data_IF_789186874927
#
_entry.id   IF_789186874927
#
_cell.length_a   1.000
_cell.length_b   1.000
_cell.length_c   1.000
_cell.angle_alpha   90.00
_cell.angle_beta   90.00
_cell.angle_gamma   90.00
#
_symmetry.space_group_name_H-M   'P 1'
#
loop_
_entity.id
_entity.type
_entity.pdbx_description
1 polymer ?
#
# COMPACT_ATOMS: atom_id res chain seq x y z
N UNK A 1 17.74 27.17 -58.54
CA UNK A 1 16.60 26.75 -59.03
C UNK A 1 16.46 25.87 -57.59
N UNK A 2 15.04 25.89 -56.98
CA UNK A 2 14.59 24.95 -55.89
C UNK A 2 15.41 23.55 -55.56
N UNK A 3 15.04 22.74 -54.31
CA UNK A 3 14.57 22.86 -53.24
C UNK A 3 15.58 21.80 -52.28
N UNK A 4 15.67 22.24 -51.12
CA UNK A 4 15.28 20.99 -50.09
C UNK A 4 15.28 21.53 -48.70
N UNK A 5 14.02 21.06 -47.82
CA UNK A 5 13.55 21.78 -46.89
C UNK A 5 13.39 20.84 -45.78
N UNK A 6 13.43 21.03 -44.38
CA UNK A 6 12.81 20.68 -43.33
C UNK A 6 13.50 19.33 -42.77
N UNK A 7 13.55 19.00 -41.50
CA UNK A 7 13.77 18.26 -40.49
C UNK A 7 14.27 18.56 -38.91
N UNK A 8 13.71 19.25 -37.89
CA UNK A 8 12.88 19.40 -37.15
C UNK A 8 13.31 18.33 -35.86
N UNK A 9 13.32 18.83 -34.74
CA UNK A 9 12.88 17.87 -33.58
C UNK A 9 14.38 17.01 -32.67
N UNK A 10 15.37 17.75 -32.08
CA UNK A 10 14.41 17.95 -30.80
C UNK A 10 14.52 16.54 -29.46
N UNK A 11 15.59 16.45 -29.06
CA UNK A 11 15.54 15.62 -27.49
C UNK A 11 16.78 16.61 -26.41
N UNK A 12 15.51 16.71 -25.59
CA UNK A 12 15.41 17.29 -24.30
C UNK A 12 16.25 15.94 -23.88
N UNK A 13 17.34 15.72 -23.25
CA UNK A 13 17.48 15.04 -22.06
C UNK A 13 16.43 15.07 -20.51
N UNK A 14 15.44 14.52 -20.86
CA UNK A 14 14.49 13.62 -19.85
C UNK A 14 15.60 13.42 -18.85
N UNK A 15 15.72 14.30 -17.67
CA UNK A 15 16.32 13.44 -16.64
C UNK A 15 15.62 11.68 -15.89
N UNK A 16 16.75 11.10 -16.05
CA UNK A 16 16.91 9.65 -15.03
C UNK A 16 17.27 10.28 -13.87
N UNK A 17 16.27 10.66 -13.45
CA UNK A 17 15.60 10.63 -11.68
C UNK A 17 14.69 9.36 -11.68
N UNK A 18 15.71 8.23 -11.90
CA UNK A 18 15.19 6.60 -10.62
C UNK A 18 14.95 7.69 -9.20
N UNK A 19 13.56 8.16 -8.93
CA UNK A 19 13.34 8.74 -7.60
C UNK A 19 12.76 7.02 -7.01
N UNK A 20 14.13 6.15 -6.44
CA UNK A 20 13.98 4.93 -5.90
C UNK A 20 12.84 5.78 -4.87
N UNK A 21 11.91 5.06 -4.77
CA UNK A 21 11.35 5.01 -3.70
C UNK A 21 12.44 4.29 -2.52
N UNK A 22 12.09 5.27 -1.46
CA UNK A 22 13.00 4.86 0.08
C UNK A 22 12.12 3.55 0.07
N UNK A 23 12.51 2.38 0.35
CA UNK A 23 11.69 0.92 0.89
C UNK A 23 11.72 1.42 2.28
N UNK A 24 10.52 0.57 2.14
CA UNK A 24 9.31 0.87 3.28
C UNK A 24 10.00 0.16 4.48
N UNK A 25 9.61 0.25 5.41
CA UNK A 25 10.81 -0.48 6.76
C UNK A 25 10.71 -2.13 6.79
N UNK A 26 11.75 -2.76 6.73
CA UNK A 26 11.71 -4.15 7.14
C UNK A 26 10.93 -5.04 8.05
N UNK A 27 9.41 -3.84 9.01
CA UNK A 27 8.78 -4.66 9.42
C UNK A 27 7.25 -5.10 8.66
N UNK A 28 7.39 -4.51 7.41
CA UNK A 28 5.98 -4.23 6.28
C UNK A 28 5.89 -5.66 5.68
N UNK A 29 6.74 -6.14 5.34
CA UNK A 29 6.41 -7.41 4.65
C UNK A 29 6.08 -8.04 5.38
N UNK A 30 6.47 -8.73 6.72
CA UNK A 30 5.84 -9.69 7.38
C UNK A 30 4.57 -9.58 8.09
N UNK A 31 4.65 -7.92 8.40
CA UNK A 31 3.17 -7.49 9.11
C UNK A 31 2.03 -7.58 7.72
N UNK A 32 2.49 -7.38 6.43
CA UNK A 32 1.63 -7.44 5.40
C UNK A 32 1.29 -8.96 5.13
N UNK A 33 2.29 -9.76 5.20
CA UNK A 33 1.75 -11.48 5.16
C UNK A 33 0.48 -11.91 6.28
N UNK A 34 0.84 -11.58 7.19
CA UNK A 34 0.15 -11.84 8.43
C UNK A 34 -1.11 -11.37 8.04
N UNK A 35 -1.16 -9.97 7.58
CA UNK A 35 -2.97 -9.40 7.55
C UNK A 35 -3.34 -10.32 6.06
N UNK A 36 -2.51 -10.19 5.29
CA UNK A 36 -2.65 -10.89 3.54
C UNK A 36 -3.33 -12.51 3.72
N UNK A 37 -2.94 -13.23 4.70
CA UNK A 37 -2.95 -14.31 5.39
C UNK A 37 -3.87 -15.17 5.77
N UNK A 38 -5.11 -14.34 5.94
CA UNK A 38 -6.23 -14.55 6.86
C UNK A 38 -7.17 -15.17 5.93
N UNK A 39 -8.28 -15.64 6.84
CA UNK A 39 -9.14 -16.64 5.50
C UNK A 39 -9.57 -15.67 4.17
N UNK A 40 -9.73 -14.27 4.65
CA UNK A 40 -11.21 -13.70 4.03
C UNK A 40 -10.22 -13.18 2.91
N UNK A 41 -8.38 -12.48 3.30
CA UNK A 41 -7.99 -12.40 2.05
C UNK A 41 -7.24 -13.74 1.11
N UNK A 42 -7.45 -14.70 1.99
CA UNK A 42 -6.81 -15.80 1.08
C UNK A 42 -7.79 -16.13 -0.04
N UNK A 43 -9.53 -16.08 0.22
CA UNK A 43 -10.72 -16.13 -0.77
C UNK A 43 -10.24 -15.77 -2.12
N UNK A 44 -9.90 -14.36 -2.03
CA UNK A 44 -9.96 -13.70 -2.67
C UNK A 44 -8.68 -13.51 -3.35
N UNK A 45 -7.53 -13.83 -3.06
CA UNK A 45 -6.24 -14.08 -3.52
C UNK A 45 -6.46 -15.38 -4.49
N UNK A 46 -6.98 -16.52 -4.09
CA UNK A 46 -7.11 -17.78 -4.36
C UNK A 46 -8.24 -17.67 -5.65
N UNK A 47 -9.10 -16.40 -5.99
CA UNK A 47 -9.75 -15.96 -7.01
C UNK A 47 -9.20 -15.29 -8.09
N UNK A 48 -8.11 -14.83 -8.17
CA UNK A 48 -7.39 -14.09 -8.81
C UNK A 48 -6.35 -14.35 -9.28
N UNK A 49 -5.51 -16.04 -8.93
CA UNK A 49 -4.66 -16.63 -8.93
C UNK A 49 -3.58 -15.71 -8.80
N UNK A 50 -3.33 -14.83 -7.54
CA UNK A 50 -2.50 -14.08 -6.73
C UNK A 50 -2.17 -14.94 -5.60
N UNK A 51 -0.60 -14.84 -5.32
CA UNK A 51 0.15 -15.39 -3.91
C UNK A 51 0.04 -14.26 -2.71
N UNK A 52 0.31 -14.20 -1.57
CA UNK A 52 -0.02 -13.55 -0.62
C UNK A 52 1.64 -12.87 -0.95
N UNK A 53 2.69 -13.45 -1.25
CA UNK A 53 3.71 -12.41 -1.51
C UNK A 53 3.63 -11.85 -2.54
N UNK A 54 3.28 -12.11 -3.76
CA UNK A 54 3.00 -10.96 -4.75
C UNK A 54 2.22 -9.73 -4.65
N UNK A 55 1.13 -9.83 -3.58
CA UNK A 55 0.00 -8.90 -3.03
C UNK A 55 0.92 -8.27 -1.99
N UNK A 56 1.92 -8.35 -1.32
CA UNK A 56 2.68 -7.74 -0.06
C UNK A 56 3.70 -7.06 -0.93
N UNK A 57 4.49 -7.57 -1.89
CA UNK A 57 5.08 -6.88 -2.88
C UNK A 57 4.94 -5.72 -3.76
N UNK A 58 3.74 -6.26 -4.04
CA UNK A 58 2.92 -5.22 -4.59
C UNK A 58 2.75 -3.68 -3.90
N UNK A 59 1.98 -4.33 -2.08
CA UNK A 59 1.99 -3.32 -1.75
C UNK A 59 3.20 -2.37 -1.56
N UNK A 60 4.01 -3.02 -0.79
CA UNK A 60 5.28 -2.45 -0.85
C UNK A 60 5.83 -1.30 -1.88
N UNK A 61 6.01 -1.76 -2.89
CA UNK A 61 5.86 -0.79 -4.19
C UNK A 61 5.27 0.46 -4.07
N UNK A 62 3.91 0.26 -3.89
CA UNK A 62 3.04 1.20 -4.00
C UNK A 62 3.09 2.19 -2.75
N UNK A 63 3.24 1.18 -1.46
CA UNK A 63 3.89 2.24 -0.10
C UNK A 63 5.23 3.09 -0.06
N UNK A 64 6.28 2.70 -1.59
CA UNK A 64 7.40 3.21 -1.15
C UNK A 64 7.27 4.29 -2.14
N UNK A 65 6.59 4.55 -2.81
CA UNK A 65 5.71 5.84 -3.82
C UNK A 65 5.33 7.07 -3.07
N UNK A 66 4.65 6.49 -1.43
CA UNK A 66 4.25 7.62 -0.86
C UNK A 66 5.55 8.62 -0.35
N UNK A 67 4.83 9.59 0.26
CA UNK A 67 5.65 10.35 1.41
C UNK A 67 6.13 9.49 2.59
N UNK A 68 7.35 9.83 2.79
CA UNK A 68 7.78 9.25 4.33
C UNK A 68 7.03 9.27 5.41
N UNK A 69 6.20 10.00 5.58
CA UNK A 69 4.97 10.35 6.75
C UNK A 69 3.97 9.24 6.53
N UNK A 70 3.33 8.94 4.75
CA UNK A 70 2.47 8.04 4.87
C UNK A 70 2.96 6.95 4.64
N UNK A 71 4.81 6.71 4.37
CA UNK A 71 4.89 5.42 4.90
C UNK A 71 4.87 4.94 5.96
N UNK A 72 5.53 5.38 6.75
CA UNK A 72 5.53 5.32 8.37
C UNK A 72 4.12 5.07 8.93
N UNK A 73 3.05 6.17 8.40
CA UNK A 73 1.61 5.32 8.75
C UNK A 73 0.65 4.09 8.46
N UNK A 74 1.45 3.75 6.93
CA UNK A 74 1.20 2.94 6.76
C UNK A 74 1.92 1.41 7.29
N UNK A 75 3.05 1.49 7.49
CA UNK A 75 3.48 0.71 8.46
C UNK A 75 3.65 0.53 9.74
N UNK A 76 2.90 1.25 10.26
CA UNK A 76 2.27 1.37 11.82
C UNK A 76 0.61 1.20 11.68
N UNK A 77 0.03 1.08 10.96
CA UNK A 77 -1.29 0.90 10.38
C UNK A 77 -1.43 -0.74 10.51
N UNK A 78 -0.60 -1.38 9.29
CA UNK A 78 -0.03 -2.66 9.12
C UNK A 78 0.37 -3.84 10.23
N UNK A 79 1.38 -3.06 11.06
CA UNK A 79 1.81 -3.27 12.54
C UNK A 79 0.46 -3.80 13.79
N UNK A 80 0.23 -2.66 13.58
CA UNK A 80 -0.94 -2.52 14.93
C UNK A 80 -2.01 -3.46 14.50
N UNK A 81 -3.09 -3.75 13.31
CA UNK A 81 -3.87 -4.94 12.43
C UNK A 81 -3.05 -5.91 12.92
N UNK A 82 -1.76 -6.25 12.56
CA UNK A 82 -1.42 -7.81 12.85
C UNK A 82 -0.95 -8.20 14.38
N UNK A 83 -0.79 -7.15 14.73
CA UNK A 83 -0.13 -7.53 16.40
C UNK A 83 -1.67 -7.59 16.95
N UNK A 84 -2.80 -6.88 16.38
CA UNK A 84 -4.25 -7.15 17.25
C UNK A 84 -4.87 -8.73 16.69
N UNK A 85 -4.56 -9.13 15.59
CA UNK A 85 -5.10 -10.08 15.47
C UNK A 85 -4.40 -11.43 16.11
N UNK A 86 -3.47 -11.45 16.09
CA UNK A 86 -2.23 -12.03 16.91
C UNK A 86 -2.83 -12.13 18.26
N UNK A 87 -3.08 -11.22 18.91
CA UNK A 87 -3.44 -10.85 20.22
C UNK A 87 -4.79 -11.32 20.70
N UNK A 88 -5.65 -11.28 19.58
CA UNK A 88 -7.08 -11.43 20.10
C UNK A 88 -7.79 -12.50 18.81
N UNK A 89 -6.71 -12.81 18.24
CA UNK A 89 -7.49 -14.43 17.52
C UNK A 89 -8.36 -13.52 16.41
N UNK A 90 -8.17 -12.46 15.85
CA UNK A 90 -9.32 -12.01 14.82
C UNK A 90 -8.83 -12.05 13.65
N UNK A 91 -9.61 -11.96 12.44
CA UNK A 91 -9.64 -11.02 11.05
C UNK A 91 -9.07 -10.18 11.02
N UNK A 92 -8.27 -9.59 9.81
CA UNK A 92 -7.66 -8.75 9.28
C UNK A 92 -8.77 -7.46 9.12
N UNK A 93 -10.65 -7.82 9.27
CA UNK A 93 -11.16 -6.98 8.74
C UNK A 93 -11.31 -6.67 10.60
N UNK A 94 -11.76 -7.28 11.34
CA UNK A 94 -12.42 -7.30 12.37
C UNK A 94 -11.40 -6.59 13.68
N UNK A 95 -9.45 -6.48 13.46
CA UNK A 95 -8.56 -5.89 13.97
C UNK A 95 -8.88 -4.67 13.17
N UNK A 96 -8.68 -4.74 12.34
CA UNK A 96 -8.81 -2.90 11.56
C UNK A 96 -9.92 -2.22 11.91
N UNK A 97 -11.07 -2.60 12.41
CA UNK A 97 -12.55 -2.11 12.59
C UNK A 97 -12.41 -2.08 14.13
N UNK A 98 -11.79 -2.21 15.30
CA UNK A 98 -11.47 -2.33 16.57
C UNK A 98 -10.56 -1.52 16.66
N UNK A 99 -9.43 -1.27 15.60
CA UNK A 99 -8.35 -0.10 16.03
C UNK A 99 -9.03 1.06 15.54
N UNK A 100 -9.77 1.55 14.67
CA UNK A 100 -10.30 2.00 13.99
C UNK A 100 -11.39 2.72 15.17
N UNK A 101 -11.88 1.86 15.96
CA UNK A 101 -13.12 2.60 16.81
C UNK A 101 -12.39 3.04 17.97
N UNK A 102 -11.39 2.24 18.60
CA UNK A 102 -10.41 2.42 19.60
C UNK A 102 -9.63 4.04 19.14
N UNK A 103 -9.44 4.16 18.06
CA UNK A 103 -8.42 5.14 17.71
C UNK A 103 -9.82 7.03 17.79
N UNK A 104 -10.71 6.68 17.22
CA UNK A 104 -12.07 7.52 17.24
C UNK A 104 -12.24 8.25 18.68
N UNK A 105 -12.02 7.22 19.24
CA UNK A 105 -12.17 7.50 20.80
C UNK A 105 -11.35 8.52 21.22
N UNK A 106 -9.91 8.47 20.89
CA UNK A 106 -8.66 8.72 21.37
C UNK A 106 -7.75 10.20 21.06
N UNK A 107 -8.95 9.75 19.57
CA UNK A 107 -8.35 11.02 18.48
C UNK A 107 -7.80 12.90 18.51
N UNK A 108 -9.20 12.76 19.44
CA UNK A 108 -9.46 14.25 19.85
C UNK A 108 -8.27 15.27 20.77
N UNK A 109 -7.35 14.01 21.43
CA UNK A 109 -6.35 14.37 22.29
C UNK A 109 -4.52 13.47 21.92
N UNK A 110 -4.47 12.73 21.11
CA UNK A 110 -3.21 12.40 21.22
C UNK A 110 -2.94 11.71 19.53
N UNK A 111 -1.61 12.50 19.24
CA UNK A 111 -1.25 12.46 17.66
C UNK A 111 -1.00 11.23 17.52
N UNK A 112 -0.71 9.86 18.10
CA UNK A 112 -0.28 8.68 17.88
C UNK A 112 -1.84 7.75 17.42
N UNK A 113 -2.96 8.41 18.10
CA UNK A 113 -4.22 7.90 17.18
C UNK A 113 -4.48 8.65 15.77
N UNK A 114 -4.18 10.11 15.91
CA UNK A 114 -4.57 10.60 14.51
C UNK A 114 -3.56 9.72 13.38
N UNK A 115 -2.42 9.88 14.11
CA UNK A 115 -1.36 8.74 12.89
C UNK A 115 -1.64 7.64 12.62
N UNK A 116 -2.62 6.91 13.15
CA UNK A 116 -2.84 4.88 13.45
C UNK A 116 -4.15 5.32 12.37
N UNK A 117 -4.75 6.55 12.58
CA UNK A 117 -6.01 6.70 11.89
C UNK A 117 -5.90 7.15 10.37
N UNK A 118 -4.84 8.13 10.27
CA UNK A 118 -4.66 7.77 8.89
C UNK A 118 -3.68 7.44 8.04
N UNK A 119 -3.12 6.23 8.90
CA UNK A 119 -2.34 4.84 8.03
C UNK A 119 -3.34 3.99 8.32
N UNK A 120 -4.43 3.52 8.67
CA UNK A 120 -5.91 3.08 8.72
C UNK A 120 -6.68 2.78 7.24
N UNK A 121 -6.69 4.30 7.52
CA UNK A 121 -7.46 5.01 6.15
C UNK A 121 -6.79 4.75 4.61
N UNK A 122 -5.22 4.92 4.72
CA UNK A 122 -3.98 5.13 3.64
C UNK A 122 -4.00 3.31 3.34
N UNK A 123 -4.42 2.45 3.96
CA UNK A 123 -4.08 1.00 3.82
C UNK A 123 -4.83 0.42 3.59
N UNK A 124 -6.13 0.81 3.87
CA UNK A 124 -7.57 0.75 2.98
C UNK A 124 -7.48 1.24 1.69
N UNK A 125 -7.02 2.42 1.45
CA UNK A 125 -7.28 3.28 0.16
C UNK A 125 -6.67 2.39 -0.58
N UNK A 126 -5.32 1.70 -0.05
CA UNK A 126 -4.22 0.66 -1.15
C UNK A 126 -4.60 -0.28 -1.48
N UNK A 127 -5.66 -1.10 -0.18
CA UNK A 127 -5.68 -2.38 -0.68
C UNK A 127 -7.62 -2.03 -1.73
N UNK A 128 -8.13 -0.89 -2.06
CA UNK A 128 -8.88 -0.95 -2.84
C UNK A 128 -7.76 -0.58 -4.16
N UNK A 129 -7.03 0.25 -3.89
CA UNK A 129 -6.65 0.78 -5.29
C UNK A 129 -5.96 -0.23 -6.28
N UNK A 130 -5.14 -1.62 -5.42
CA UNK A 130 -4.51 -2.55 -5.70
C UNK A 130 -6.14 -3.60 -5.52
N UNK A 131 -6.97 -4.31 -5.57
CA UNK A 131 -7.97 -4.84 -5.83
C UNK A 131 -8.78 -4.34 -7.08
N UNK A 132 -8.89 -2.85 -7.49
CA UNK A 132 -9.50 -2.74 -8.60
C UNK A 132 -8.48 -2.81 -9.96
N UNK A 133 -6.92 -2.38 -9.13
CA UNK A 133 -5.98 -2.90 -10.59
C UNK A 133 -6.39 -4.12 -10.91
N UNK A 134 -6.28 -5.16 -9.96
CA UNK A 134 -5.79 -6.97 -9.95
C UNK A 134 -7.57 -7.47 -10.73
N UNK A 135 -8.90 -6.52 -10.49
CA UNK A 135 -9.70 -6.70 -11.41
C UNK A 135 -10.24 -6.33 -12.58
N UNK A 136 -9.09 -5.70 -12.98
CA UNK A 136 -9.54 -4.65 -14.22
C UNK A 136 -8.51 -4.79 -15.19
N UNK A 137 -7.14 -4.90 -14.88
CA UNK A 137 -5.77 -4.95 -15.20
C UNK A 137 -5.70 -6.39 -15.44
N UNK A 138 -5.22 -7.13 -13.85
CA UNK A 138 -4.80 -8.08 -13.31
C UNK A 138 -3.30 -9.09 -13.30
N UNK A 139 -2.85 -7.21 -13.13
CA UNK A 139 -1.64 -7.03 -12.85
C UNK A 139 -1.48 -5.89 -11.43
N UNK A 140 -0.51 -6.09 -10.53
CA UNK A 140 0.08 -5.25 -9.42
C UNK A 140 -0.44 -3.47 -9.90
N UNK A 141 -1.02 -2.20 -9.47
CA UNK A 141 -0.99 -1.24 -10.17
C UNK A 141 0.93 -0.76 -10.13
N UNK A 142 1.30 -0.57 -11.12
CA UNK A 142 2.42 -0.05 -11.72
C UNK A 142 2.11 1.76 -11.73
N UNK A 143 3.17 2.16 -10.88
CA UNK A 143 3.89 3.25 -11.23
C UNK A 143 4.14 4.31 -12.55
#
# INVERSE_FOLDING_TARGET
MRVLVSGLIGIAALANLSVQADPVSDAFQPNCEIVMGDEYHRDWLESLDVTVSEVCSCMENMAGEKADEEQMQLDLALQETADEMTANSVDAMQASSQLSASVVGQAAGDPNAMQLLKGLSASRQLMFDMRDSYNTAGVCPVS
#
